data_IF_090417777163
#
_entry.id   IF_090417777163
#
_cell.length_a   1.000
_cell.length_b   1.000
_cell.length_c   1.000
_cell.angle_alpha   90.00
_cell.angle_beta   90.00
_cell.angle_gamma   90.00
#
_symmetry.space_group_name_H-M   'P 1'
#
loop_
_entity.id
_entity.type
_entity.pdbx_description
1 polymer ?
#
# COMPACT_ATOMS: atom_id res chain seq x y z
N UNK A 1 -4.20 24.52 -28.82
CA UNK A 1 -6.23 24.08 -28.55
C UNK A 1 -5.29 22.73 -27.55
N UNK A 2 -5.76 22.71 -26.87
CA UNK A 2 -5.65 21.01 -25.87
C UNK A 2 -6.74 20.68 -25.94
N UNK A 3 -6.94 19.51 -26.48
CA UNK A 3 -8.18 18.84 -26.74
C UNK A 3 -8.59 18.43 -25.19
N UNK A 4 -9.85 18.40 -24.94
CA UNK A 4 -10.75 18.05 -24.06
C UNK A 4 -10.08 16.25 -23.40
N UNK A 5 -9.77 16.81 -22.09
CA UNK A 5 -9.56 15.82 -21.29
C UNK A 5 -10.44 15.24 -20.85
N UNK A 6 -11.30 14.15 -21.55
CA UNK A 6 -12.50 13.84 -20.40
C UNK A 6 -12.02 13.12 -19.49
N UNK A 7 -12.39 12.86 -18.05
CA UNK A 7 -12.60 12.25 -17.05
C UNK A 7 -12.98 10.38 -17.62
N UNK A 8 -12.45 9.55 -18.19
CA UNK A 8 -13.50 8.43 -18.60
C UNK A 8 -13.11 7.86 -16.87
N UNK A 9 -14.67 7.96 -16.48
CA UNK A 9 -15.15 6.86 -15.58
C UNK A 9 -14.84 5.68 -15.62
N UNK A 10 -14.16 5.01 -15.11
CA UNK A 10 -13.68 3.35 -15.59
C UNK A 10 -14.67 2.63 -14.11
N UNK A 11 -15.46 2.78 -14.64
CA UNK A 11 -16.73 2.29 -13.93
C UNK A 11 -16.86 0.77 -14.58
N UNK A 12 -15.99 -0.32 -13.72
CA UNK A 12 -16.29 -2.14 -14.05
C UNK A 12 -17.58 -2.14 -14.78
N UNK A 13 -17.84 -2.48 -15.64
CA UNK A 13 -19.31 -2.72 -15.72
C UNK A 13 -19.81 -4.59 -15.09
N UNK A 14 -20.70 -3.99 -14.25
CA UNK A 14 -20.61 -5.24 -12.87
C UNK A 14 -21.07 -6.58 -13.91
N UNK A 15 -20.14 -7.86 -14.39
CA UNK A 15 -20.55 -8.82 -14.26
C UNK A 15 -21.87 -9.76 -13.71
N UNK A 16 -22.39 -9.31 -12.74
CA UNK A 16 -23.50 -9.97 -12.12
C UNK A 16 -23.81 -8.74 -11.85
N UNK A 17 -25.18 -7.64 -12.32
CA UNK A 17 -26.25 -7.27 -12.20
C UNK A 17 -27.07 -7.35 -11.23
N UNK A 18 -27.35 -8.57 -10.26
CA UNK A 18 -28.07 -9.04 -9.41
C UNK A 18 -26.93 -9.00 -7.94
N UNK A 19 -25.76 -8.70 -8.22
CA UNK A 19 -24.46 -8.95 -7.26
C UNK A 19 -24.57 -7.48 -6.52
N UNK A 20 -25.15 -7.71 -5.11
CA UNK A 20 -24.69 -6.72 -4.02
C UNK A 20 -23.14 -6.16 -4.01
N UNK A 21 -22.70 -5.11 -4.00
CA UNK A 21 -21.26 -4.71 -4.37
C UNK A 21 -21.00 -4.69 -2.25
N UNK A 22 -20.80 -5.26 -1.63
CA UNK A 22 -20.79 -5.16 -0.12
C UNK A 22 -19.83 -4.78 0.00
N UNK A 23 -18.69 -4.45 -0.56
CA UNK A 23 -17.27 -4.00 0.11
C UNK A 23 -16.87 -3.16 -1.49
N UNK A 24 -17.72 -2.15 -1.48
CA UNK A 24 -16.85 -1.08 -2.67
C UNK A 24 -15.76 -0.61 -2.57
N UNK A 25 -14.73 -0.96 -3.17
CA UNK A 25 -13.40 -0.56 -3.37
C UNK A 25 -13.23 0.44 -4.50
N UNK A 26 -12.82 1.32 -3.40
CA UNK A 26 -12.57 2.99 -4.62
C UNK A 26 -11.13 2.82 -5.38
N UNK A 27 -10.61 1.40 -5.13
CA UNK A 27 -9.29 1.53 -5.77
C UNK A 27 -7.92 1.09 -4.62
N UNK A 28 -6.70 0.95 -5.71
CA UNK A 28 -5.60 1.14 -4.67
C UNK A 28 -5.25 2.42 -4.23
N UNK A 29 -4.99 2.22 -2.71
CA UNK A 29 -4.49 3.06 -1.69
C UNK A 29 -2.97 3.07 -1.63
N UNK A 30 -2.74 2.02 -1.67
CA UNK A 30 -0.85 1.85 -1.45
C UNK A 30 -0.38 0.22 -1.78
N UNK A 31 1.17 0.07 -2.33
CA UNK A 31 1.76 -0.99 -1.96
C UNK A 31 2.32 -0.86 -1.18
N UNK A 32 2.89 -1.84 -0.50
CA UNK A 32 4.03 -1.25 0.43
C UNK A 32 4.86 -2.85 0.11
N UNK A 33 6.52 -2.43 0.18
CA UNK A 33 7.15 -3.12 -0.09
C UNK A 33 8.25 -3.86 1.34
N UNK A 34 8.84 -4.23 1.41
CA UNK A 34 9.55 -4.78 2.82
C UNK A 34 10.51 -5.05 1.72
N UNK A 35 11.78 -4.20 2.34
CA UNK A 35 12.64 -4.10 1.75
C UNK A 35 14.43 -4.15 2.34
N UNK A 36 15.61 -4.87 2.14
CA UNK A 36 16.50 -4.98 2.87
C UNK A 36 17.48 -3.22 3.00
N UNK A 37 16.87 -2.20 2.11
CA UNK A 37 17.48 -1.31 2.29
C UNK A 37 16.59 -0.20 1.37
N UNK A 38 15.55 0.62 2.66
CA UNK A 38 14.77 1.39 1.53
C UNK A 38 15.21 2.51 1.32
N UNK A 39 16.30 3.39 1.22
CA UNK A 39 16.68 4.42 0.77
C UNK A 39 17.54 4.20 -0.84
N UNK A 40 17.98 3.48 -0.62
CA UNK A 40 18.41 2.49 -1.61
C UNK A 40 17.37 2.08 -3.15
N UNK A 41 16.46 1.26 -2.55
CA UNK A 41 14.71 0.71 -3.27
C UNK A 41 14.62 2.45 -3.66
N UNK A 42 14.40 3.33 -2.65
CA UNK A 42 13.44 4.43 -3.10
C UNK A 42 14.38 5.01 -3.84
N UNK A 43 15.89 5.38 -3.99
CA UNK A 43 16.97 6.01 -5.12
C UNK A 43 16.68 5.10 -6.17
N UNK A 44 16.56 3.65 -6.55
CA UNK A 44 16.10 2.97 -7.85
C UNK A 44 14.99 3.28 -8.45
N UNK A 45 13.56 3.14 -7.69
CA UNK A 45 12.51 3.27 -8.32
C UNK A 45 11.79 5.04 -8.41
N UNK A 46 12.91 5.74 -8.03
CA UNK A 46 12.98 7.37 -8.44
C UNK A 46 13.48 7.21 -9.65
N UNK A 47 14.93 6.83 -9.53
CA UNK A 47 15.93 7.42 -11.22
C UNK A 47 15.37 6.12 -12.14
N UNK A 48 14.72 5.06 -11.89
CA UNK A 48 14.69 4.49 -12.64
C UNK A 48 13.42 3.78 -13.46
N UNK A 49 12.62 4.67 -12.90
CA UNK A 49 10.75 4.88 -12.99
C UNK A 49 10.30 5.81 -12.96
N UNK A 50 11.21 6.97 -12.62
CA UNK A 50 10.36 8.57 -12.45
C UNK A 50 9.35 8.71 -10.98
N UNK A 51 9.57 7.69 -10.51
CA UNK A 51 8.64 8.39 -9.30
C UNK A 51 9.58 9.50 -8.33
N UNK A 52 8.63 10.21 -7.40
CA UNK A 52 8.73 11.08 -7.05
C UNK A 52 8.83 11.14 -5.43
N UNK A 53 9.42 11.47 -4.61
CA UNK A 53 9.51 11.56 -3.39
C UNK A 53 8.25 11.63 -3.02
N UNK A 54 7.43 11.61 -1.75
CA UNK A 54 5.97 12.03 -1.08
C UNK A 54 5.86 11.97 0.17
N UNK A 55 6.01 11.37 1.05
CA UNK A 55 6.74 11.08 2.45
C UNK A 55 7.75 10.31 2.76
N UNK A 56 8.09 10.21 4.53
CA UNK A 56 9.23 9.52 4.87
C UNK A 56 8.72 9.54 6.23
N UNK A 57 9.51 8.31 6.92
CA UNK A 57 9.17 8.29 8.21
C UNK A 57 10.58 7.37 8.66
N UNK A 58 10.90 7.50 9.75
CA UNK A 58 12.35 7.19 10.22
C UNK A 58 12.64 7.37 11.38
N UNK A 59 13.89 7.59 11.72
CA UNK A 59 14.71 7.96 13.21
C UNK A 59 14.65 9.36 13.34
N UNK A 60 14.83 10.27 12.36
CA UNK A 60 14.31 11.86 11.98
C UNK A 60 12.77 12.02 12.22
N UNK A 61 11.63 11.27 12.44
CA UNK A 61 10.49 11.54 12.50
C UNK A 61 9.85 10.75 14.03
N UNK A 62 10.87 9.79 14.44
CA UNK A 62 10.70 9.28 15.91
C UNK A 62 10.81 7.85 15.65
N UNK A 63 10.79 6.98 14.53
CA UNK A 63 10.35 6.06 14.47
C UNK A 63 11.56 5.13 14.25
N UNK A 64 11.67 4.43 15.63
CA UNK A 64 12.98 3.85 16.19
C UNK A 64 13.37 2.14 15.56
N UNK A 65 12.24 1.91 14.77
CA UNK A 65 11.85 -0.01 14.95
C UNK A 65 12.05 0.25 13.27
N UNK A 66 11.46 0.94 12.36
CA UNK A 66 11.72 0.63 10.91
C UNK A 66 11.52 2.43 10.05
N UNK A 67 12.21 2.39 8.83
CA UNK A 67 12.22 3.59 8.40
C UNK A 67 11.71 3.12 6.66
N UNK A 68 10.69 4.02 6.35
CA UNK A 68 9.75 4.26 5.31
C UNK A 68 9.67 5.19 4.33
N UNK A 69 10.51 5.03 2.86
CA UNK A 69 10.21 5.56 2.50
C UNK A 69 8.87 5.50 1.40
N UNK A 70 7.87 6.56 1.46
CA UNK A 70 6.79 6.55 -0.12
C UNK A 70 7.29 7.42 -0.90
N UNK A 71 7.15 6.98 -2.03
CA UNK A 71 7.35 7.50 -3.40
C UNK A 71 5.97 7.56 -4.02
N UNK A 72 5.40 8.52 -4.85
CA UNK A 72 4.68 8.68 -5.48
C UNK A 72 4.76 8.66 -7.25
N UNK A 73 3.82 8.42 -8.16
CA UNK A 73 3.96 8.57 -9.67
C UNK A 73 2.75 8.39 -9.90
N UNK A 74 1.81 9.81 -10.38
CA UNK A 74 0.25 10.06 -10.16
C UNK A 74 -0.45 9.60 -9.13
N UNK A 75 -1.06 8.24 -9.48
CA UNK A 75 -2.19 7.67 -8.42
C UNK A 75 -1.74 6.81 -7.93
N UNK A 76 -0.15 5.92 -8.16
CA UNK A 76 0.52 5.02 -7.58
C UNK A 76 1.42 5.59 -6.47
N UNK A 77 1.24 4.93 -5.55
CA UNK A 77 1.84 5.11 -4.35
C UNK A 77 2.74 3.88 -3.70
N UNK A 78 3.82 3.70 -3.36
CA UNK A 78 4.41 2.52 -3.08
C UNK A 78 5.46 2.87 -1.82
N UNK A 79 5.30 2.15 -0.78
CA UNK A 79 5.96 2.68 0.25
C UNK A 79 7.08 1.33 0.33
N UNK A 80 8.31 1.54 0.63
CA UNK A 80 9.17 1.02 0.52
C UNK A 80 9.65 1.19 1.98
N UNK A 81 9.71 -0.03 2.85
CA UNK A 81 9.37 -0.41 4.16
C UNK A 81 11.34 -1.04 4.95
N UNK A 82 12.02 -0.80 5.66
CA UNK A 82 13.36 -1.64 5.93
C UNK A 82 13.39 -1.84 7.64
N UNK A 83 13.86 -2.66 7.83
CA UNK A 83 13.65 -2.67 9.71
C UNK A 83 15.11 -2.00 9.71
N UNK A 84 14.63 -1.53 11.01
CA UNK A 84 16.37 -0.61 11.82
C UNK A 84 17.16 -1.58 12.82
N UNK A 85 16.28 -2.93 13.02
CA UNK A 85 17.15 -4.02 13.98
C UNK A 85 16.73 -5.24 13.69
N UNK A 86 17.79 -6.17 13.91
CA UNK A 86 17.29 -7.63 13.81
C UNK A 86 16.78 -8.61 14.08
N UNK A 87 15.74 -7.79 15.16
CA UNK A 87 14.76 -9.01 15.52
C UNK A 87 13.28 -8.37 15.34
N UNK A 88 13.34 -6.70 14.05
CA UNK A 88 11.76 -6.72 13.51
C UNK A 88 10.94 -8.02 12.72
N UNK A 89 9.71 -8.23 12.51
CA UNK A 89 9.00 -9.13 12.08
C UNK A 89 9.60 -8.86 10.10
N UNK A 90 9.64 -8.01 10.20
CA UNK A 90 9.97 -7.60 8.62
C UNK A 90 11.37 -8.37 7.98
N UNK A 91 11.91 -8.50 9.02
CA UNK A 91 13.62 -9.55 8.72
C UNK A 91 13.08 -11.13 8.19
N UNK A 92 12.11 -11.10 8.70
CA UNK A 92 11.68 -12.67 8.11
C UNK A 92 11.28 -13.16 7.22
N UNK A 93 10.39 -11.77 6.38
CA UNK A 93 9.98 -11.71 5.03
C UNK A 93 11.46 -11.80 3.94
N UNK A 94 11.81 -10.21 4.51
CA UNK A 94 13.16 -10.14 3.68
C UNK A 94 13.79 -11.57 3.58
N UNK A 95 14.34 -12.26 4.58
CA UNK A 95 15.67 -13.55 4.69
C UNK A 95 14.78 -14.70 3.98
N UNK A 96 12.93 -15.02 3.66
CA UNK A 96 12.25 -15.64 2.99
C UNK A 96 11.92 -15.72 2.00
N UNK A 97 11.93 -14.19 1.34
CA UNK A 97 11.36 -13.88 -0.17
C UNK A 97 12.14 -12.92 -1.04
N UNK A 98 13.31 -12.47 -0.34
CA UNK A 98 13.95 -11.06 -0.58
C UNK A 98 12.96 -9.92 -0.43
N UNK A 99 13.34 -8.80 -1.17
CA UNK A 99 12.75 -7.84 -1.28
C UNK A 99 11.28 -7.74 -1.98
N UNK A 100 10.12 -7.76 -1.61
CA UNK A 100 9.10 -8.04 -2.17
C UNK A 100 7.85 -6.82 -1.71
N UNK A 101 6.65 -7.65 -1.82
CA UNK A 101 5.35 -7.17 -1.94
C UNK A 101 5.04 -8.02 -0.56
N UNK A 102 4.81 -6.97 0.73
CA UNK A 102 3.94 -7.47 1.76
C UNK A 102 2.50 -7.08 1.77
N UNK A 103 1.80 -5.69 1.63
CA UNK A 103 0.96 -4.96 2.17
C UNK A 103 0.19 -4.90 0.40
N UNK A 104 -1.35 -5.21 -0.08
CA UNK A 104 -1.65 -4.31 -0.81
C UNK A 104 -2.82 -3.62 -0.58
N UNK A 105 -2.87 -2.25 0.16
CA UNK A 105 -3.81 -1.82 0.65
C UNK A 105 -5.12 -1.36 -0.71
N UNK A 106 -5.87 -1.49 -0.08
CA UNK A 106 -7.25 -1.21 -0.88
C UNK A 106 -7.61 -0.04 0.23
N UNK A 107 -8.64 0.84 -1.05
CA UNK A 107 -9.09 2.22 -0.68
C UNK A 107 -10.78 1.83 -0.32
N UNK A 108 -11.24 2.19 1.23
CA UNK A 108 -12.46 1.68 1.05
C UNK A 108 -13.06 2.80 1.72
N UNK A 109 -14.35 2.80 1.82
CA UNK A 109 -15.15 4.20 2.93
C UNK A 109 -14.83 4.30 4.09
N UNK A 110 -14.81 2.84 4.51
CA UNK A 110 -15.17 2.68 6.07
C UNK A 110 -13.96 1.25 6.31
N UNK A 111 -12.61 1.18 6.87
CA UNK A 111 -11.77 0.15 7.18
C UNK A 111 -12.26 -0.82 8.22
N UNK A 112 -13.33 -0.35 8.98
CA UNK A 112 -13.81 -0.90 10.17
C UNK A 112 -14.99 -1.98 9.68
N UNK A 113 -16.07 -1.06 9.06
CA UNK A 113 -16.91 -1.91 8.48
C UNK A 113 -16.31 -3.15 7.25
N UNK A 114 -15.42 -2.66 6.03
CA UNK A 114 -14.45 -3.78 5.43
C UNK A 114 -13.88 -4.88 6.59
N UNK A 115 -13.71 -4.86 7.34
CA UNK A 115 -12.94 -5.67 8.30
C UNK A 115 -13.54 -6.74 8.60
N UNK A 116 -14.68 -6.23 9.11
CA UNK A 116 -16.37 -7.00 9.63
C UNK A 116 -16.68 -7.81 8.96
N UNK A 117 -17.09 -7.34 7.62
CA UNK A 117 -17.52 -7.94 6.62
C UNK A 117 -16.84 -8.92 5.76
N UNK A 118 -15.08 -8.98 5.53
CA UNK A 118 -14.55 -10.04 4.93
C UNK A 118 -14.33 -11.36 5.70
N UNK A 119 -13.89 -10.43 7.21
CA UNK A 119 -13.66 -11.85 7.77
C UNK A 119 -15.06 -12.54 8.47
N UNK A 120 -16.12 -12.17 8.38
CA UNK A 120 -17.53 -12.90 8.75
C UNK A 120 -17.37 -13.52 7.65
N UNK A 121 -17.15 -13.44 6.64
CA UNK A 121 -16.98 -14.07 5.24
C UNK A 121 -16.14 -14.89 4.85
N UNK A 122 -15.29 -15.05 6.41
CA UNK A 122 -13.55 -16.28 6.36
C UNK A 122 -12.72 -15.48 6.05
N UNK A 123 -12.21 -14.26 5.39
CA UNK A 123 -10.61 -14.07 6.03
C UNK A 123 -10.81 -14.18 7.37
N UNK A 124 -9.22 -14.56 7.01
CA UNK A 124 -8.11 -14.57 8.45
C UNK A 124 -8.25 -12.95 8.91
N UNK A 125 -8.52 -12.35 9.91
CA UNK A 125 -7.83 -11.37 10.22
C UNK A 125 -5.85 -11.45 10.72
N UNK A 126 -5.59 -10.26 9.88
CA UNK A 126 -3.98 -9.99 10.16
C UNK A 126 -4.00 -8.48 11.06
N UNK A 127 -4.85 -7.96 11.41
CA UNK A 127 -4.75 -7.09 12.58
C UNK A 127 -6.62 -6.43 12.84
N UNK A 128 -6.40 -5.98 14.13
CA UNK A 128 -7.55 -5.32 14.07
C UNK A 128 -7.66 -3.61 13.58
N UNK A 129 -8.94 -3.37 13.10
CA UNK A 129 -8.94 -1.63 12.36
C UNK A 129 -8.51 -0.65 14.21
N UNK A 130 -7.68 0.39 13.82
CA UNK A 130 -7.39 1.45 14.58
C UNK A 130 -7.99 2.40 13.92
N UNK A 131 -8.04 3.29 15.19
CA UNK A 131 -8.57 5.30 14.57
C UNK A 131 -7.17 5.48 15.26
N UNK A 132 -5.88 6.43 14.13
CA UNK A 132 -5.30 7.24 14.20
C UNK A 132 -6.00 8.77 14.86
#
# INVERSE_FOLDING_TARGET
>A
MMSDIKNVDYGLEKIFEGAQDFLPLLGTDYVEFYVGNAKQAAHFYKTAFGFQSFAYRGLETGSRDTVSYVIKQDKIKLVLTTPLNSKHPINEHIVKHGDGVKVIALWVEDAKKAWEETTSRGAKSYMEPTVE
#
